data_IF_143335802929
#
_entry.id   IF_143335802929
#
_cell.length_a   1.000
_cell.length_b   1.000
_cell.length_c   1.000
_cell.angle_alpha   90.00
_cell.angle_beta   90.00
_cell.angle_gamma   90.00
#
_symmetry.space_group_name_H-M   'P 1'
#
loop_
_entity.id
_entity.type
_entity.pdbx_description
1 polymer ?
#
# COMPACT_ATOMS: atom_id res chain seq x y z
N UNK A 1 -6.24 -29.17 8.91
CA UNK A 1 -5.75 -28.08 8.66
C UNK A 1 -7.08 -26.83 9.12
N UNK A 2 -7.22 -26.32 10.13
CA UNK A 2 -8.28 -25.63 10.86
C UNK A 2 -8.79 -24.29 9.84
N UNK A 3 -9.64 -23.58 9.58
CA UNK A 3 -9.70 -22.46 8.80
C UNK A 3 -9.13 -21.39 9.14
N UNK A 4 -8.23 -20.81 10.72
CA UNK A 4 -7.27 -20.62 11.59
C UNK A 4 -6.27 -20.99 10.80
N UNK A 5 -5.43 -21.95 11.15
CA UNK A 5 -4.08 -22.50 10.22
C UNK A 5 -4.11 -22.55 8.56
N UNK A 6 -4.92 -22.46 8.18
CA UNK A 6 -4.93 -21.71 6.28
C UNK A 6 -4.56 -20.55 6.34
N UNK A 7 -5.79 -19.68 7.68
CA UNK A 7 -5.47 -18.00 6.89
C UNK A 7 -4.38 -17.76 7.50
N UNK A 8 -3.90 -18.17 8.35
CA UNK A 8 -2.16 -17.67 9.02
C UNK A 8 -1.16 -18.39 8.59
N UNK A 9 -1.34 -19.44 7.61
CA UNK A 9 -0.43 -19.96 6.48
C UNK A 9 0.41 -18.61 6.00
N UNK A 10 1.99 -18.98 6.39
CA UNK A 10 3.21 -18.13 5.67
C UNK A 10 2.75 -18.48 4.53
N UNK A 11 2.62 -17.55 3.30
CA UNK A 11 2.54 -17.74 1.70
C UNK A 11 3.97 -17.73 1.58
N UNK A 12 4.44 -17.16 1.88
CA UNK A 12 6.05 -16.89 1.42
C UNK A 12 7.19 -18.19 2.30
N UNK A 13 6.65 -19.07 2.86
CA UNK A 13 7.08 -20.44 3.14
C UNK A 13 7.59 -21.40 1.94
N UNK A 14 9.24 -21.62 2.00
CA UNK A 14 9.62 -22.53 0.84
C UNK A 14 9.71 -21.51 -0.45
N UNK A 15 9.20 -20.22 -0.57
CA UNK A 15 9.28 -19.45 -1.67
C UNK A 15 10.70 -19.23 -1.99
N UNK A 16 11.56 -19.27 -3.26
CA UNK A 16 12.62 -18.44 -3.71
C UNK A 16 12.56 -16.78 -3.79
N UNK A 17 13.49 -16.17 -3.93
CA UNK A 17 13.10 -14.58 -5.21
C UNK A 17 13.64 -15.09 -6.17
N UNK A 18 12.71 -14.37 -6.68
CA UNK A 18 12.94 -14.11 -8.65
C UNK A 18 14.05 -13.28 -8.76
N UNK A 19 15.04 -14.05 -9.09
CA UNK A 19 16.43 -13.22 -9.53
C UNK A 19 16.25 -12.71 -11.51
N UNK A 20 15.12 -13.35 -11.92
CA UNK A 20 15.25 -12.56 -13.40
C UNK A 20 15.46 -10.78 -13.55
N UNK A 21 15.83 -10.61 -14.37
CA UNK A 21 15.92 -9.05 -14.27
C UNK A 21 14.31 -8.77 -15.13
N UNK A 22 13.54 -8.29 -14.24
CA UNK A 22 11.97 -7.83 -14.50
C UNK A 22 12.03 -6.37 -14.85
N UNK A 23 12.73 -6.25 -16.12
CA UNK A 23 12.97 -4.89 -16.60
C UNK A 23 11.43 -3.97 -17.19
N UNK A 24 10.90 -3.51 -16.72
CA UNK A 24 9.86 -2.82 -17.22
C UNK A 24 10.58 -1.50 -18.25
N UNK A 25 9.82 -1.49 -19.33
CA UNK A 25 10.13 -0.30 -20.06
C UNK A 25 10.04 0.93 -19.53
N UNK A 26 10.84 1.62 -18.63
CA UNK A 26 10.91 2.90 -18.24
C UNK A 26 10.23 4.06 -19.11
N UNK A 27 11.56 4.08 -19.99
CA UNK A 27 11.62 5.17 -21.12
C UNK A 27 10.14 6.17 -21.17
N UNK A 28 9.22 5.05 -21.21
CA UNK A 28 8.00 5.36 -21.80
C UNK A 28 7.32 6.51 -21.10
N UNK A 29 7.72 5.99 -19.40
CA UNK A 29 7.16 6.97 -18.43
C UNK A 29 8.27 8.01 -17.66
N UNK A 30 9.75 8.24 -18.07
CA UNK A 30 10.64 9.11 -17.87
C UNK A 30 10.18 10.51 -19.42
N UNK A 31 9.69 9.57 -20.19
CA UNK A 31 9.30 10.74 -21.12
C UNK A 31 7.79 11.43 -21.05
N UNK A 32 6.64 10.40 -20.00
CA UNK A 32 5.48 11.17 -20.16
C UNK A 32 5.73 12.32 -18.70
N UNK A 33 6.49 12.21 -17.85
CA UNK A 33 7.24 13.19 -16.93
C UNK A 33 7.58 14.13 -17.31
N UNK A 34 8.81 14.06 -18.15
CA UNK A 34 9.21 15.52 -18.92
C UNK A 34 8.10 16.15 -19.77
N UNK A 35 7.25 15.51 -20.33
CA UNK A 35 6.17 15.82 -20.93
C UNK A 35 5.06 16.99 -19.93
N UNK A 36 5.05 16.20 -18.62
CA UNK A 36 4.08 16.87 -17.89
C UNK A 36 4.26 18.26 -17.32
N UNK A 37 5.92 18.14 -17.52
CA UNK A 37 6.62 20.01 -17.71
C UNK A 37 6.03 20.93 -18.11
N UNK A 38 6.01 20.09 -19.39
CA UNK A 38 5.70 21.55 -20.74
C UNK A 38 4.17 21.19 -20.95
N UNK A 39 3.84 20.37 -21.18
CA UNK A 39 2.36 19.98 -21.47
C UNK A 39 1.26 21.27 -20.99
N UNK A 40 0.24 21.81 -21.51
CA UNK A 40 -0.50 23.09 -21.28
C UNK A 40 -1.63 23.11 -20.24
N UNK A 41 -1.86 21.41 -20.31
CA UNK A 41 -2.73 21.24 -18.83
C UNK A 41 -1.45 20.02 -17.78
N UNK A 42 -0.30 20.46 -17.39
CA UNK A 42 0.06 19.64 -16.92
C UNK A 42 0.18 17.62 -16.77
N UNK A 43 0.20 17.59 -15.70
CA UNK A 43 0.80 15.33 -15.87
C UNK A 43 -1.59 15.26 -16.20
N UNK A 44 -2.33 16.47 -16.03
CA UNK A 44 -3.53 15.76 -16.52
C UNK A 44 -3.91 15.71 -17.77
N UNK A 45 -3.16 16.36 -18.52
CA UNK A 45 -3.16 16.11 -19.72
C UNK A 45 -2.24 15.42 -20.88
N UNK A 46 -1.15 15.15 -20.09
CA UNK A 46 0.00 13.87 -20.46
C UNK A 46 -0.99 12.52 -20.34
N UNK A 47 -1.76 12.67 -18.95
CA UNK A 47 -2.31 11.15 -18.44
C UNK A 47 -3.28 10.82 -19.78
N UNK A 48 -4.03 11.39 -19.91
CA UNK A 48 -5.47 11.77 -21.24
C UNK A 48 -4.40 11.32 -22.44
N UNK A 49 -3.71 11.95 -22.95
CA UNK A 49 -2.98 12.27 -24.16
C UNK A 49 -2.39 11.18 -24.38
N UNK A 50 -1.77 10.33 -23.14
CA UNK A 50 -0.39 9.16 -23.38
C UNK A 50 -0.96 7.80 -22.80
N UNK A 51 -1.65 7.78 -21.45
CA UNK A 51 -1.70 6.76 -20.86
C UNK A 51 -3.70 6.24 -20.71
N UNK A 52 -4.25 7.26 -20.25
CA UNK A 52 -5.81 6.86 -20.41
C UNK A 52 -6.52 7.29 -21.47
N UNK A 53 -6.07 7.28 -23.04
CA UNK A 53 -6.33 7.18 -24.12
C UNK A 53 -7.52 7.07 -24.55
N UNK A 54 -7.70 5.87 -24.21
CA UNK A 54 -9.03 5.57 -24.65
C UNK A 54 -10.72 6.09 -24.25
N UNK A 55 -10.64 5.91 -22.88
CA UNK A 55 -11.53 6.62 -22.27
C UNK A 55 -10.98 7.60 -21.31
N UNK A 56 -10.85 8.88 -22.19
CA UNK A 56 -10.38 10.14 -20.86
C UNK A 56 -10.77 11.10 -19.85
N UNK A 57 -10.13 11.19 -18.51
CA UNK A 57 -10.48 11.73 -17.60
C UNK A 57 -11.39 13.26 -17.75
N UNK A 58 -11.97 13.67 -17.21
CA UNK A 58 -12.70 14.89 -16.79
C UNK A 58 -12.00 15.32 -15.63
N UNK A 59 -10.88 15.45 -15.53
CA UNK A 59 -10.48 16.00 -13.96
C UNK A 59 -11.07 17.31 -13.43
N UNK A 60 -11.40 17.63 -11.96
CA UNK A 60 -12.05 18.37 -11.40
C UNK A 60 -10.93 19.31 -11.09
N UNK A 61 -9.90 19.10 -10.76
CA UNK A 61 -8.75 19.40 -10.36
C UNK A 61 -6.79 18.89 -11.00
N UNK A 62 -7.07 19.75 -12.37
CA UNK A 62 -6.33 19.08 -12.82
C UNK A 62 -4.93 19.63 -12.55
N UNK A 63 -4.74 21.02 -12.15
CA UNK A 63 -3.50 21.56 -11.47
C UNK A 63 -2.90 20.56 -10.47
N UNK A 64 -3.72 19.87 -9.35
CA UNK A 64 -3.22 18.75 -8.38
C UNK A 64 -3.12 17.08 -8.90
N UNK A 65 -2.84 17.25 -10.18
CA UNK A 65 -2.44 16.06 -10.57
C UNK A 65 -0.91 15.63 -10.77
N UNK A 66 -0.45 14.79 -10.64
CA UNK A 66 0.82 14.76 -10.86
C UNK A 66 1.63 13.04 -11.05
N UNK A 67 2.60 13.13 -11.97
CA UNK A 67 3.39 11.80 -12.67
C UNK A 67 4.58 12.32 -12.17
N UNK A 68 5.33 11.05 -11.63
CA UNK A 68 6.35 10.66 -11.38
C UNK A 68 7.06 9.81 -11.85
N UNK A 69 8.42 9.14 -11.76
CA UNK A 69 9.33 7.97 -11.48
C UNK A 69 9.45 7.97 -10.04
N UNK A 70 9.35 6.83 -9.22
CA UNK A 70 9.85 7.11 -7.57
C UNK A 70 10.88 6.10 -7.65
N UNK A 71 12.33 6.36 -7.00
CA UNK A 71 13.05 5.34 -6.84
C UNK A 71 12.64 4.71 -5.62
N UNK A 72 12.02 3.38 -5.68
CA UNK A 72 11.64 2.93 -4.44
C UNK A 72 12.53 1.30 -3.95
N UNK A 73 12.45 1.11 -2.60
CA UNK A 73 12.92 -0.04 -2.45
C UNK A 73 12.57 -1.38 -3.41
N UNK A 74 11.70 -1.09 -3.76
CA UNK A 74 11.23 -2.19 -4.72
C UNK A 74 12.36 -1.91 -6.14
N UNK A 75 12.93 -0.74 -6.24
CA UNK A 75 13.47 -0.17 -7.37
C UNK A 75 12.24 0.71 -8.40
N UNK A 76 12.90 1.10 -9.28
CA UNK A 76 11.73 2.55 -10.15
C UNK A 76 10.62 2.08 -9.99
N UNK A 77 9.39 2.51 -9.99
CA UNK A 77 7.90 2.74 -10.23
C UNK A 77 7.31 4.01 -10.37
N UNK A 78 6.60 3.91 -11.64
CA UNK A 78 5.44 5.28 -11.85
C UNK A 78 4.92 5.11 -11.30
N UNK A 79 4.65 6.50 -10.71
CA UNK A 79 3.26 6.86 -9.67
C UNK A 79 2.58 8.15 -9.98
N UNK A 80 1.23 8.24 -9.96
CA UNK A 80 0.31 8.58 -10.60
C UNK A 80 -0.26 9.39 -9.50
N UNK A 81 -0.43 10.37 -9.05
CA UNK A 81 -1.20 11.42 -7.55
C UNK A 81 -1.93 12.41 -8.07
N UNK A 82 -3.52 12.14 -7.70
CA UNK A 82 -4.45 13.21 -7.82
C UNK A 82 -5.30 13.63 -6.35
N UNK A 83 -4.72 14.69 -6.67
CA UNK A 83 -5.33 15.56 -4.95
C UNK A 83 -6.29 15.84 -5.34
N UNK A 84 -7.54 15.84 -6.08
CA UNK A 84 -8.74 15.46 -5.91
C UNK A 84 -8.89 13.71 -5.74
N UNK A 85 -9.95 13.40 -4.56
CA UNK A 85 -10.56 11.89 -4.44
C UNK A 85 -11.82 11.76 -5.49
N UNK A 86 -12.39 12.56 -6.26
CA UNK A 86 -12.78 12.42 -7.73
C UNK A 86 -11.96 11.68 -8.78
N UNK A 87 -11.09 12.72 -9.13
CA UNK A 87 -10.41 12.51 -10.31
C UNK A 87 -9.67 11.20 -10.01
N UNK A 88 -9.28 10.87 -8.57
CA UNK A 88 -8.82 9.23 -8.54
C UNK A 88 -9.47 8.23 -8.76
N UNK A 89 -11.15 8.32 -8.34
CA UNK A 89 -11.86 7.47 -9.32
C UNK A 89 -12.07 7.38 -10.20
N UNK A 90 -12.16 8.46 -11.18
CA UNK A 90 -12.56 8.31 -12.40
C UNK A 90 -11.35 8.05 -13.37
N UNK A 91 -10.18 8.59 -12.62
CA UNK A 91 -9.25 7.86 -13.15
C UNK A 91 -9.11 5.76 -13.51
N UNK A 92 -9.20 5.40 -11.76
CA UNK A 92 -9.12 4.40 -11.68
C UNK A 92 -10.17 3.79 -12.46
N UNK A 93 -11.51 3.84 -12.65
CA UNK A 93 -12.92 3.55 -13.34
C UNK A 93 -12.15 3.50 -14.76
N UNK A 94 -11.58 4.25 -15.12
CA UNK A 94 -11.17 4.31 -16.63
C UNK A 94 -10.24 3.87 -16.89
N UNK A 95 -9.59 3.68 -16.51
CA UNK A 95 -7.88 3.66 -16.87
C UNK A 95 -7.48 1.88 -16.28
N UNK A 96 -8.00 1.78 -14.76
CA UNK A 96 -7.58 -0.06 -14.71
C UNK A 96 -9.27 -1.18 -14.84
N UNK A 97 -10.26 0.01 -14.70
CA UNK A 97 -11.45 -0.46 -15.13
C UNK A 97 -12.60 -0.57 -16.30
N UNK A 98 -11.74 0.21 -16.97
CA UNK A 98 -12.25 0.27 -18.59
C UNK A 98 -13.53 1.21 -18.79
N UNK A 99 -13.82 2.32 -17.85
CA UNK A 99 -14.95 2.37 -17.31
C UNK A 99 -16.01 1.95 -17.06
N UNK A 100 -15.81 1.14 -16.39
CA UNK A 100 -16.95 0.62 -14.92
C UNK A 100 -16.40 0.33 -13.86
N UNK A 101 -17.43 1.51 -13.26
CA UNK A 101 -16.71 1.76 -11.82
C UNK A 101 -17.02 0.84 -11.04
N UNK A 102 -16.42 0.59 -10.05
CA UNK A 102 -16.61 0.01 -8.93
C UNK A 102 -17.22 -0.13 -7.69
N UNK A 103 -18.42 -0.92 -7.42
CA UNK A 103 -18.76 -0.81 -5.75
C UNK A 103 -17.60 0.17 -4.74
N UNK A 104 -16.41 -0.16 -4.13
CA UNK A 104 -15.78 0.18 -3.37
C UNK A 104 -14.91 1.37 -3.90
N UNK A 105 -15.03 1.59 -5.22
CA UNK A 105 -13.73 2.96 -5.22
C UNK A 105 -13.99 3.90 -4.21
N UNK A 106 -14.84 4.35 -4.04
CA UNK A 106 -14.46 5.26 -2.77
C UNK A 106 -14.13 5.04 -1.49
N UNK A 107 -13.93 3.88 -1.48
CA UNK A 107 -13.44 3.32 -0.29
C UNK A 107 -12.09 3.26 -0.40
N UNK A 108 -11.85 3.35 -1.77
CA UNK A 108 -9.86 2.83 -1.96
C UNK A 108 -9.13 4.17 -1.94
N UNK A 109 -7.83 3.95 -1.38
CA UNK A 109 -7.31 4.93 -1.22
C UNK A 109 -6.12 5.20 -2.48
N UNK A 110 -5.30 3.66 -3.00
CA UNK A 110 -4.75 3.84 -3.88
C UNK A 110 -4.95 2.71 -4.71
N UNK A 111 -4.17 2.30 -6.42
CA UNK A 111 -4.48 1.45 -6.92
C UNK A 111 -3.02 1.03 -7.19
N UNK A 112 -2.94 -0.19 -7.26
CA UNK A 112 -1.46 -0.94 -7.69
C UNK A 112 -1.88 -1.76 -8.97
N UNK A 113 -1.04 -1.44 -10.60
CA UNK A 113 -1.17 -2.28 -11.33
C UNK A 113 -0.10 -3.05 -11.79
N UNK A 114 -0.31 -3.96 -11.54
CA UNK A 114 0.79 -4.97 -12.53
C UNK A 114 0.62 -6.05 -12.96
N UNK A 115 1.10 -5.99 -14.22
CA UNK A 115 1.61 -6.63 -15.71
C UNK A 115 3.09 -7.09 -16.64
N UNK A 116 2.49 -7.76 -16.95
CA UNK A 116 4.31 -8.01 -18.01
C UNK A 116 5.07 -6.68 -18.34
N UNK A 117 3.99 -5.88 -19.00
CA UNK A 117 4.60 -5.00 -19.59
C UNK A 117 4.47 -3.37 -19.06
N UNK A 118 3.53 -3.29 -17.88
CA UNK A 118 3.25 -1.96 -17.29
C UNK A 118 3.17 -1.99 -15.73
N UNK A 119 3.87 -1.63 -14.98
CA UNK A 119 3.53 -1.71 -13.60
C UNK A 119 3.22 -0.17 -13.32
N UNK A 120 2.51 0.62 -12.05
CA UNK A 120 2.58 1.45 -12.08
C UNK A 120 1.62 1.71 -10.62
N UNK A 121 1.61 2.56 -9.65
CA UNK A 121 0.51 2.99 -8.70
C UNK A 121 0.05 4.50 -9.26
N UNK A 122 -1.62 4.56 -8.61
CA UNK A 122 -2.38 5.34 -8.53
C UNK A 122 -2.76 5.66 -7.20
N UNK A 123 -2.49 6.86 -6.91
CA UNK A 123 -2.73 7.38 -5.36
C UNK A 123 -3.69 8.47 -5.50
N UNK A 124 -4.58 8.24 -4.39
CA UNK A 124 -5.66 9.18 -3.60
C UNK A 124 -5.24 10.20 -2.75
N UNK A 125 -5.67 11.44 -2.42
CA UNK A 125 -5.25 12.29 -1.77
C UNK A 125 -6.47 11.52 -0.34
N UNK A 126 -6.90 11.27 -0.71
CA UNK A 126 -7.52 10.58 1.16
C UNK A 126 -7.16 9.86 1.52
N UNK A 127 -7.69 10.37 3.47
CA UNK A 127 -7.49 10.17 4.25
C UNK A 127 -6.57 8.90 4.47
N UNK A 128 -5.81 8.46 4.94
CA UNK A 128 -5.34 6.75 5.21
C UNK A 128 -5.91 6.02 6.14
N UNK A 129 -6.48 5.22 5.16
CA UNK A 129 -7.65 4.08 6.01
C UNK A 129 -8.82 4.24 6.50
N UNK A 130 -9.21 5.57 5.72
CA UNK A 130 -10.34 6.84 6.04
C UNK A 130 -10.35 6.97 7.45
N UNK A 131 -8.89 7.15 8.47
CA UNK A 131 -9.04 7.48 9.49
C UNK A 131 -8.55 9.07 9.75
N UNK A 132 -9.56 9.80 10.21
CA UNK A 132 -9.19 11.40 10.69
C UNK A 132 -8.04 11.71 11.39
N UNK A 133 -7.74 13.16 11.01
CA UNK A 133 -6.06 13.62 11.43
C UNK A 133 -6.15 13.62 13.16
N UNK A 134 -7.35 13.99 13.50
CA UNK A 134 -7.70 14.37 15.19
C UNK A 134 -7.90 12.44 15.66
N UNK A 135 -8.06 11.36 14.94
CA UNK A 135 -8.00 9.96 15.78
C UNK A 135 -6.29 9.67 15.69
N UNK A 136 -5.52 10.30 15.28
CA UNK A 136 -3.97 9.69 14.85
C UNK A 136 -3.24 10.68 15.68
N UNK A 137 -4.07 12.29 16.28
CA UNK A 137 -3.01 13.00 17.19
C UNK A 137 -2.49 13.99 16.34
N UNK A 138 -3.02 14.31 15.07
CA UNK A 138 -2.56 15.20 13.80
C UNK A 138 -3.20 16.56 13.91
N UNK A 139 -2.64 17.17 12.38
CA UNK A 139 -3.41 18.18 12.13
C UNK A 139 -3.91 17.47 10.55
N UNK A 140 -5.27 17.98 9.94
CA UNK A 140 -5.59 17.83 8.51
C UNK A 140 -4.53 17.74 7.51
N UNK A 141 -3.52 18.49 7.39
CA UNK A 141 -2.14 19.34 6.46
C UNK A 141 -1.38 18.19 6.86
N UNK A 142 -0.82 18.27 8.03
CA UNK A 142 -0.04 17.06 7.84
C UNK A 142 -0.18 15.38 7.92
N UNK A 143 -1.38 15.77 8.25
CA UNK A 143 -2.59 14.21 8.26
C UNK A 143 -2.20 13.76 6.84
N UNK A 144 -2.51 14.60 5.88
CA UNK A 144 -3.09 14.42 4.23
C UNK A 144 -1.50 14.57 3.46
N UNK A 145 -0.53 15.19 4.32
CA UNK A 145 0.90 14.50 3.59
C UNK A 145 1.03 13.31 4.07
N UNK A 146 1.27 12.76 5.12
CA UNK A 146 1.55 11.72 5.48
C UNK A 146 1.00 10.79 4.82
N UNK A 147 -0.74 11.03 5.06
CA UNK A 147 -1.62 9.64 4.02
C UNK A 147 -1.02 9.40 2.76
N UNK A 148 -0.30 10.19 1.88
CA UNK A 148 -0.01 10.15 0.72
C UNK A 148 1.69 9.04 0.82
N UNK A 149 2.73 9.80 1.85
CA UNK A 149 3.73 8.96 1.77
C UNK A 149 3.70 7.67 2.22
N UNK A 150 2.58 7.24 3.04
CA UNK A 150 2.32 6.13 4.00
C UNK A 150 1.93 5.13 2.98
N UNK A 151 0.76 5.79 2.12
CA UNK A 151 0.15 4.93 0.62
C UNK A 151 1.38 4.66 -0.25
N UNK A 152 2.29 5.91 -0.20
CA UNK A 152 3.04 4.95 -1.15
C UNK A 152 4.35 3.82 -1.04
N UNK A 153 4.91 3.98 0.24
CA UNK A 153 5.59 2.94 0.44
C UNK A 153 4.48 1.59 0.99
N UNK A 154 3.74 1.98 1.46
CA UNK A 154 2.26 0.80 1.17
C UNK A 154 2.43 -0.23 -0.22
N UNK A 155 1.77 0.56 -1.21
CA UNK A 155 2.35 0.23 -2.55
C UNK A 155 3.17 -0.53 -2.69
N UNK A 156 4.31 0.57 -2.73
CA UNK A 156 5.97 0.09 -2.76
C UNK A 156 5.96 -1.34 -2.37
N UNK A 157 5.68 -1.80 -0.87
CA UNK A 157 5.96 -2.99 -0.33
C UNK A 157 5.32 -4.10 -1.04
N UNK A 158 3.79 -3.82 -1.71
CA UNK A 158 3.35 -5.02 -2.51
C UNK A 158 3.99 -5.04 -3.70
N UNK A 159 4.23 -4.18 -4.42
CA UNK A 159 5.27 -4.19 -5.89
C UNK A 159 6.60 -4.62 -4.99
N UNK A 160 7.37 -4.40 -3.95
CA UNK A 160 8.60 -5.33 -3.67
C UNK A 160 8.05 -6.84 -3.38
N UNK A 161 7.15 -7.10 -2.33
CA UNK A 161 6.47 -9.03 -2.20
C UNK A 161 6.06 -9.18 -3.59
N UNK A 162 5.55 -8.72 -5.04
CA UNK A 162 5.34 -8.91 -5.96
C UNK A 162 6.63 -9.36 -7.21
N UNK A 163 6.93 -8.79 -7.19
CA UNK A 163 8.41 -8.82 -7.62
C UNK A 163 9.52 -9.17 -7.36
N UNK A 164 9.75 -10.08 -6.20
CA UNK A 164 10.36 -10.35 -5.30
C UNK A 164 10.06 -11.96 -5.54
N UNK A 165 8.96 -12.43 -4.66
CA UNK A 165 8.22 -13.41 -4.63
C UNK A 165 7.04 -14.12 -5.68
N UNK A 166 6.50 -12.94 -6.33
CA UNK A 166 5.71 -13.25 -7.39
C UNK A 166 4.16 -13.58 -6.34
N UNK A 167 4.32 -12.62 -5.14
CA UNK A 167 2.72 -13.01 -4.07
C UNK A 167 2.94 -11.46 -3.51
N UNK A 168 1.15 -11.20 -4.10
CA UNK A 168 0.45 -10.06 -3.11
C UNK A 168 -0.36 -10.58 -3.10
N UNK A 169 -1.19 -11.08 -1.38
CA UNK A 169 -2.33 -11.09 -1.07
C UNK A 169 -3.16 -10.37 -0.48
N UNK A 170 -4.75 -9.99 -0.65
CA UNK A 170 -5.03 -9.21 -0.01
C UNK A 170 -5.70 -9.51 1.54
N UNK A 171 -4.61 -10.18 2.43
CA UNK A 171 -4.93 -10.80 3.68
C UNK A 171 -4.20 -10.06 4.85
N UNK A 172 -4.35 -10.10 6.29
CA UNK A 172 -3.52 -9.11 7.06
C UNK A 172 -2.60 -9.18 6.89
N UNK A 173 -1.50 -10.68 6.33
CA UNK A 173 -0.29 -10.63 6.79
C UNK A 173 0.48 -9.78 5.48
N UNK A 174 0.47 -9.55 4.39
CA UNK A 174 0.77 -8.63 3.40
C UNK A 174 0.09 -7.06 3.71
N UNK A 175 -0.78 -7.08 4.09
CA UNK A 175 -1.54 -5.67 4.80
C UNK A 175 -0.53 -5.19 6.50
N UNK A 176 -0.28 -5.74 6.56
CA UNK A 176 0.33 -5.92 8.09
C UNK A 176 1.33 -5.13 8.05
N UNK A 177 2.65 -5.98 6.87
CA UNK A 177 3.81 -5.60 6.16
C UNK A 177 3.99 -4.47 5.65
N UNK A 178 2.90 -3.51 4.71
CA UNK A 178 2.80 -2.53 4.07
C UNK A 178 2.76 -1.65 5.06
N UNK A 179 1.75 -1.56 5.53
CA UNK A 179 0.68 -0.71 6.95
C UNK A 179 2.38 -0.16 7.93
N UNK A 180 3.22 -1.18 8.07
CA UNK A 180 4.13 -1.42 9.10
C UNK A 180 5.17 -0.30 8.33
N UNK A 181 5.72 -0.46 6.99
CA UNK A 181 7.00 0.11 5.95
C UNK A 181 6.46 1.53 5.92
N UNK A 182 5.34 1.47 5.83
CA UNK A 182 4.34 3.02 5.20
C UNK A 182 4.09 4.23 6.35
N UNK A 183 4.13 3.34 7.64
CA UNK A 183 4.15 3.99 8.50
C UNK A 183 5.54 4.47 9.41
N UNK A 184 6.39 3.83 9.32
CA UNK A 184 7.98 3.43 9.71
C UNK A 184 8.21 4.77 8.78
N UNK A 185 8.31 4.66 7.34
CA UNK A 185 8.60 5.77 6.38
C UNK A 185 7.95 7.12 6.49
N UNK A 186 7.29 7.23 6.68
CA UNK A 186 6.49 8.46 6.39
C UNK A 186 6.66 9.05 7.94
N UNK A 187 7.37 8.65 8.94
CA UNK A 187 7.10 9.27 10.36
C UNK A 187 8.22 9.05 11.12
N UNK A 188 8.95 7.90 10.86
CA UNK A 188 10.54 7.10 11.36
C UNK A 188 10.12 6.86 12.68
N UNK A 189 8.92 6.27 12.79
CA UNK A 189 8.37 5.24 13.68
C UNK A 189 7.15 4.39 13.67
N UNK A 190 7.20 3.42 14.07
CA UNK A 190 5.88 2.44 14.06
C UNK A 190 4.68 2.62 15.43
N UNK A 191 3.57 3.17 15.50
CA UNK A 191 2.83 2.56 16.29
C UNK A 191 2.22 1.69 16.12
N UNK A 192 1.59 0.52 17.03
CA UNK A 192 0.21 -0.17 16.86
C UNK A 192 -0.71 0.07 17.22
N UNK A 193 -0.89 1.27 17.84
CA UNK A 193 -2.20 2.02 18.10
C UNK A 193 -2.83 2.28 16.58
N UNK A 194 -2.12 2.76 15.76
CA UNK A 194 -2.34 3.74 14.62
C UNK A 194 -3.27 2.42 13.70
N UNK A 195 -2.12 1.12 13.63
CA UNK A 195 -2.29 0.32 13.07
C UNK A 195 -3.69 -0.53 13.39
N UNK A 196 -3.81 -0.43 14.47
CA UNK A 196 -4.91 -1.24 15.32
C UNK A 196 -6.45 -0.33 15.06
N UNK A 197 -5.99 0.76 15.06
CA UNK A 197 -7.25 2.22 14.52
C UNK A 197 -7.57 1.80 13.05
N UNK A 198 -6.68 2.12 11.96
CA UNK A 198 -7.26 0.97 10.99
C UNK A 198 -7.58 0.37 10.84
N UNK A 199 -7.67 -1.19 11.16
CA UNK A 199 -8.18 -2.55 11.52
C UNK A 199 -9.53 -2.09 11.62
N UNK A 200 -9.88 -1.20 12.50
CA UNK A 200 -10.97 -0.76 13.48
C UNK A 200 -10.82 -2.05 14.55
N UNK A 201 -9.82 -2.29 14.95
CA UNK A 201 -9.88 -3.14 16.47
C UNK A 201 -9.82 -1.75 17.16
N UNK A 202 -9.16 -0.70 17.62
CA UNK A 202 -9.26 0.22 17.98
C UNK A 202 -10.47 1.12 17.79
N UNK A 203 -11.46 1.32 18.12
CA UNK A 203 -12.65 2.43 17.84
C UNK A 203 -11.95 3.44 17.34
N UNK A 204 -13.14 3.87 16.33
CA UNK A 204 -12.43 4.89 15.49
C UNK A 204 -13.19 4.44 13.95
N UNK A 205 -12.62 5.56 13.03
CA UNK A 205 -13.57 5.57 11.86
C UNK A 205 -12.53 4.34 10.71
N UNK A 206 -11.70 3.35 11.00
CA UNK A 206 -10.98 2.18 10.76
C UNK A 206 -11.83 1.08 10.76
N UNK A 207 -11.75 0.55 9.28
CA UNK A 207 -12.66 -0.81 9.17
C UNK A 207 -12.11 -1.99 8.44
N UNK A 208 -10.89 -2.06 8.26
CA UNK A 208 -9.91 -2.90 7.77
C UNK A 208 -10.11 -4.25 7.77
N UNK A 209 -10.18 -4.81 8.99
CA UNK A 209 -10.46 -5.78 9.17
C UNK A 209 -11.35 -6.51 8.79
N UNK A 210 -12.72 -6.45 8.83
CA UNK A 210 -13.65 -6.65 8.00
C UNK A 210 -13.49 -7.28 6.70
N UNK A 211 -12.28 -6.57 5.76
CA UNK A 211 -12.40 -7.31 4.33
C UNK A 211 -11.30 -8.04 4.50
N UNK A 212 -10.53 -8.19 5.49
CA UNK A 212 -9.20 -9.22 5.97
C UNK A 212 -9.84 -10.70 5.92
N UNK A 213 -10.78 -10.91 6.47
CA UNK A 213 -11.77 -11.38 7.53
C UNK A 213 -12.94 -11.89 6.59
N UNK A 214 -13.22 -11.15 5.31
CA UNK A 214 -14.72 -11.86 4.75
C UNK A 214 -14.84 -13.55 4.13
N UNK A 215 -15.94 -13.57 5.25
CA UNK A 215 -16.10 -14.96 4.33
C UNK A 215 -15.62 -16.13 5.77
N UNK A 216 -14.87 -15.40 6.68
CA UNK A 216 -14.52 -16.45 7.61
C UNK A 216 -15.49 -16.59 8.89
N UNK A 217 -15.09 -17.92 9.41
CA UNK A 217 -15.99 -18.21 10.69
C UNK A 217 -16.29 -16.77 11.83
N UNK A 218 -16.98 -16.38 12.71
CA UNK A 218 -16.87 -14.90 13.68
C UNK A 218 -15.66 -15.60 14.62
N UNK A 219 -15.46 -16.87 14.96
CA UNK A 219 -14.46 -17.59 16.31
C UNK A 219 -12.86 -17.30 15.30
N UNK A 220 -13.08 -17.56 13.88
CA UNK A 220 -11.72 -17.43 12.99
C UNK A 220 -11.44 -16.02 12.75
N UNK A 221 -12.18 -15.51 12.83
CA UNK A 221 -12.47 -13.71 12.67
C UNK A 221 -11.44 -13.03 13.54
N UNK A 222 -11.91 -13.56 15.51
CA UNK A 222 -11.65 -13.33 16.42
C UNK A 222 -10.28 -13.85 16.90
N UNK A 223 -10.13 -15.24 16.26
CA UNK A 223 -8.71 -15.54 16.51
C UNK A 223 -7.54 -14.52 15.69
N UNK A 224 -8.25 -13.89 14.45
CA UNK A 224 -7.44 -12.91 13.39
C UNK A 224 -7.09 -12.48 14.05
N UNK A 225 -8.48 -11.29 14.96
CA UNK A 225 -8.24 -9.80 15.23
C UNK A 225 -7.13 -10.15 17.11
N UNK A 226 -7.03 -11.30 17.16
CA UNK A 226 -6.25 -11.81 18.75
C UNK A 226 -4.65 -11.75 17.89
N UNK A 227 -4.31 -12.79 16.64
CA UNK A 227 -3.30 -12.76 16.08
C UNK A 227 -2.57 -11.26 15.44
N UNK A 228 -3.20 -10.62 15.11
CA UNK A 228 -3.12 -8.79 14.67
C UNK A 228 -2.51 -7.72 15.70
N UNK A 229 -2.94 -8.08 16.90
CA UNK A 229 -2.79 -7.30 17.90
C UNK A 229 -1.05 -7.90 18.46
N UNK A 230 -1.65 -9.12 18.30
CA UNK A 230 -0.10 -9.32 19.12
C UNK A 230 1.04 -9.24 17.85
N UNK A 231 0.83 -9.52 16.36
CA UNK A 231 1.92 -9.44 15.98
C UNK A 231 2.36 -7.77 15.24
N UNK A 232 0.94 -6.63 15.63
CA UNK A 232 1.20 -5.49 15.66
C UNK A 232 2.59 -4.71 16.80
N UNK A 233 2.18 -5.44 18.14
CA UNK A 233 2.85 -4.87 19.17
C UNK A 233 4.02 -5.51 19.05
N UNK A 234 4.31 -6.54 18.49
CA UNK A 234 5.86 -7.24 18.43
C UNK A 234 6.69 -6.56 17.46
N UNK A 235 6.09 -5.83 16.17
CA UNK A 235 6.56 -5.05 15.00
C UNK A 235 7.02 -3.64 15.52
N UNK A 236 6.47 -3.24 16.69
CA UNK A 236 5.95 -1.98 17.45
C UNK A 236 7.91 -1.74 18.45
N UNK A 237 7.44 -2.98 18.91
CA UNK A 237 9.14 -3.41 19.75
C UNK A 237 10.38 -3.60 18.93
N UNK A 238 10.15 -4.25 17.86
CA UNK A 238 11.08 -5.00 17.11
C UNK A 238 11.97 -3.46 16.26
N UNK A 239 10.45 -2.79 16.11
CA UNK A 239 11.40 -1.13 15.11
C UNK A 239 12.25 -0.51 15.78
N UNK A 240 12.40 -0.63 17.57
CA UNK A 240 12.83 0.55 18.64
C UNK A 240 14.64 -0.42 18.82
N UNK A 241 14.77 -1.85 17.86
CA UNK A 241 15.88 -2.07 17.77
C UNK A 241 17.16 -1.95 17.33
N UNK A 242 17.90 -1.74 18.02
CA UNK A 242 19.29 -1.53 17.05
C UNK A 242 20.18 -2.32 15.54
N UNK A 243 19.04 -3.79 15.64
CA UNK A 243 19.30 -4.80 14.62
C UNK A 243 17.92 -3.73 13.51
N UNK A 244 17.00 -3.57 13.61
CA UNK A 244 15.92 -2.91 12.80
C UNK A 244 16.68 -1.78 12.28
N UNK A 245 17.19 -0.60 12.56
CA UNK A 245 17.82 0.76 12.34
C UNK A 245 19.06 0.33 11.30
N UNK A 246 19.62 -1.11 11.24
CA UNK A 246 20.60 -1.43 10.13
C UNK A 246 20.21 -1.49 8.90
N UNK A 247 18.71 -2.42 9.06
CA UNK A 247 18.32 -2.87 8.23
C UNK A 247 17.51 -1.85 6.81
N UNK A 248 18.16 -2.04 5.95
CA UNK A 248 16.99 -1.21 4.61
C UNK A 248 15.53 -1.98 4.69
N UNK A 249 14.54 -1.61 4.05
CA UNK A 249 12.91 -1.91 4.04
C UNK A 249 12.91 -2.84 3.39
N UNK A 250 14.02 -3.52 2.08
CA UNK A 250 13.76 -4.94 1.62
C UNK A 250 14.10 -6.01 2.65
N UNK A 251 15.34 -5.94 3.34
CA UNK A 251 15.32 -6.67 4.69
C UNK A 251 14.49 -6.60 5.38
N UNK A 252 13.71 -5.59 5.82
CA UNK A 252 12.44 -5.76 6.97
C UNK A 252 11.75 -6.65 6.51
N UNK A 253 11.28 -6.25 5.05
CA UNK A 253 9.98 -6.76 4.31
C UNK A 253 10.44 -7.96 4.24
N UNK A 254 11.48 -8.48 3.94
CA UNK A 254 11.74 -10.32 3.84
C UNK A 254 12.03 -10.91 4.64
N UNK A 255 12.16 -10.32 5.81
CA UNK A 255 12.75 -10.89 7.58
C UNK A 255 10.51 -11.10 8.12
N UNK A 256 9.95 -10.25 7.69
CA UNK A 256 8.38 -10.31 8.20
C UNK A 256 7.77 -11.38 6.60
N UNK A 257 8.11 -11.58 6.13
CA UNK A 257 8.00 -12.88 4.51
C UNK A 257 8.51 -14.10 5.12
N UNK A 258 9.37 -14.33 5.50
CA UNK A 258 10.02 -15.13 6.24
C UNK A 258 9.18 -15.87 7.50
N UNK A 259 8.90 -14.97 8.11
CA UNK A 259 8.51 -14.89 9.38
C UNK A 259 7.02 -15.60 9.51
N UNK A 260 6.37 -14.79 8.47
CA UNK A 260 5.15 -15.62 8.41
C UNK A 260 4.09 -14.48 9.70
N UNK A 261 2.73 -14.30 9.49
CA UNK A 261 1.89 -13.51 10.46
C UNK A 261 2.30 -13.85 12.02
N UNK A 262 1.95 -15.29 11.94
CA UNK A 262 2.30 -16.28 13.24
C UNK A 262 3.62 -16.49 13.74
N UNK A 263 4.40 -15.81 12.88
CA UNK A 263 5.94 -15.96 13.47
C UNK A 263 5.90 -14.74 13.62
N UNK A 264 5.75 -13.37 13.18
CA UNK A 264 5.59 -12.09 13.81
C UNK A 264 5.55 -11.95 15.26
N UNK A 265 4.03 -12.59 15.26
CA UNK A 265 3.46 -12.83 16.67
C UNK A 265 3.92 -12.94 17.71
N UNK A 266 5.25 -14.23 17.61
CA UNK A 266 5.79 -14.57 18.30
C UNK A 266 6.80 -14.18 18.81
N UNK A 267 7.32 -12.89 17.89
CA UNK A 267 8.69 -12.14 18.27
C UNK A 267 8.53 -11.74 19.49
N UNK A 268 7.67 -11.43 20.17
CA UNK A 268 7.86 -11.02 21.69
C UNK A 268 8.55 -11.65 22.27
N UNK A 269 8.65 -13.31 22.12
CA UNK A 269 9.65 -13.88 22.95
C UNK A 269 11.51 -13.63 22.65
N UNK A 270 11.62 -13.09 21.18
CA UNK A 270 12.51 -12.85 20.99
C UNK A 270 13.41 -11.50 21.35
N UNK A 271 12.58 -10.60 21.22
CA UNK A 271 13.14 -9.22 21.27
C UNK A 271 13.03 -8.58 23.02
#
# INVERSE_FOLDING_TARGET
MSEFEDYIRNRFEGVSKITDDDAMPMDFWYSAVEQSKTHENGAAGVINARICKAIPVEFRAPEKVSIEVFDSFAGEIPVISAGDPGDFEDLVTNLVHKGVRSENISKTGASFIYGKSVRFIILSSKPYSNVTAGEVGLDEETWAEKSMLIRRSHECTHYYTKRNYGITCNILHDELMADFIGLYDAFGFYKSEWFLRFLGIIEGSGKRLDVYTEGLSPETADAVKSIAVKASGALEKWSLTGDFERMTNAERIDEMCRAGLAGIAGWEDRL
#
